data_IF_371051873599
#
_entry.id   IF_371051873599
#
_cell.length_a   1.000
_cell.length_b   1.000
_cell.length_c   1.000
_cell.angle_alpha   90.00
_cell.angle_beta   90.00
_cell.angle_gamma   90.00
#
_symmetry.space_group_name_H-M   'P 1'
#
loop_
_entity.id
_entity.type
_entity.pdbx_description
1 polymer ?
#
# COMPACT_ATOMS: atom_id res chain seq x y z
N UNK A 1 -23.70 19.00 -50.34
CA UNK A 1 -23.93 18.81 -49.27
C UNK A 1 -24.99 18.39 -48.13
N UNK A 2 -23.86 17.55 -47.45
CA UNK A 2 -24.67 16.60 -47.14
C UNK A 2 -25.26 17.27 -45.36
N UNK A 3 -26.30 17.46 -45.08
CA UNK A 3 -26.89 18.22 -43.99
C UNK A 3 -26.79 16.99 -42.63
N UNK A 4 -26.12 17.07 -41.25
CA UNK A 4 -26.22 16.06 -40.70
C UNK A 4 -27.02 16.23 -39.99
N UNK A 5 -28.67 15.53 -39.70
CA UNK A 5 -29.40 15.68 -38.91
C UNK A 5 -29.23 15.42 -37.41
N UNK A 6 -28.48 16.02 -36.82
CA UNK A 6 -28.25 15.77 -35.57
C UNK A 6 -29.66 15.81 -34.63
N UNK A 7 -30.09 15.24 -34.67
CA UNK A 7 -31.86 14.91 -33.99
C UNK A 7 -31.26 15.14 -32.54
N UNK A 8 -31.46 16.17 -31.99
CA UNK A 8 -30.83 16.27 -30.66
C UNK A 8 -32.37 16.34 -29.60
N UNK A 9 -31.95 14.47 -29.43
CA UNK A 9 -32.47 13.96 -28.11
C UNK A 9 -33.18 14.78 -27.15
N UNK A 10 -34.31 15.57 -26.98
CA UNK A 10 -34.25 15.99 -25.62
C UNK A 10 -34.39 15.78 -24.04
N UNK A 11 -33.39 15.58 -23.83
CA UNK A 11 -32.82 15.01 -22.17
C UNK A 11 -34.08 15.86 -21.72
N UNK A 12 -35.11 15.12 -20.69
CA UNK A 12 -36.34 15.22 -19.96
C UNK A 12 -35.10 15.84 -18.44
N UNK A 13 -36.26 16.75 -17.84
CA UNK A 13 -35.29 16.87 -16.80
C UNK A 13 -35.18 16.21 -16.06
N UNK A 14 -35.75 14.89 -15.80
CA UNK A 14 -35.52 13.78 -14.33
C UNK A 14 -34.44 12.79 -14.69
N UNK A 15 -34.19 12.69 -16.68
CA UNK A 15 -33.07 11.98 -16.75
C UNK A 15 -31.69 13.01 -16.46
N UNK A 16 -31.99 14.15 -16.51
CA UNK A 16 -30.56 15.34 -16.28
C UNK A 16 -30.70 14.68 -15.01
N UNK A 17 -31.43 14.76 -14.10
CA UNK A 17 -31.44 14.71 -12.52
C UNK A 17 -31.04 13.26 -11.83
N UNK A 18 -31.03 12.72 -12.87
CA UNK A 18 -30.71 10.98 -12.43
C UNK A 18 -29.15 11.17 -12.94
N UNK A 19 -28.81 11.54 -14.50
CA UNK A 19 -27.59 11.68 -14.82
C UNK A 19 -26.93 12.09 -13.36
N UNK A 20 -27.26 13.01 -13.00
CA UNK A 20 -25.94 14.14 -12.31
C UNK A 20 -26.32 13.59 -10.90
N UNK A 21 -26.82 13.13 -10.18
CA UNK A 21 -26.85 12.07 -9.17
C UNK A 21 -25.94 10.60 -9.04
N UNK A 22 -26.21 10.21 -10.74
CA UNK A 22 -24.94 8.79 -11.56
C UNK A 22 -23.65 9.10 -11.07
N UNK A 23 -23.41 10.46 -11.25
CA UNK A 23 -22.28 10.90 -11.55
C UNK A 23 -21.04 11.49 -10.17
N UNK A 24 -22.10 11.71 -9.26
CA UNK A 24 -21.43 12.06 -8.06
C UNK A 24 -21.47 10.81 -7.36
N UNK A 25 -22.21 10.09 -7.04
CA UNK A 25 -21.38 9.05 -6.48
C UNK A 25 -21.26 8.14 -7.39
N UNK A 26 -20.74 8.39 -8.27
CA UNK A 26 -19.56 7.14 -9.39
C UNK A 26 -18.26 8.29 -8.90
N UNK A 27 -17.71 9.51 -8.44
CA UNK A 27 -17.21 10.33 -7.98
C UNK A 27 -17.02 9.95 -6.68
N UNK A 28 -17.90 9.80 -5.48
CA UNK A 28 -17.62 9.36 -4.51
C UNK A 28 -17.17 8.07 -4.29
N UNK A 29 -17.45 7.05 -4.64
CA UNK A 29 -17.20 5.48 -5.03
C UNK A 29 -15.41 5.56 -5.96
N UNK A 30 -15.20 6.15 -6.61
CA UNK A 30 -13.99 6.46 -7.16
C UNK A 30 -12.80 6.70 -6.13
N UNK A 31 -13.52 7.89 -5.11
CA UNK A 31 -12.54 8.67 -4.30
C UNK A 31 -12.37 7.73 -3.21
N UNK A 32 -13.31 6.97 -2.81
CA UNK A 32 -12.99 5.79 -1.61
C UNK A 32 -12.23 4.55 -2.26
N UNK A 33 -12.38 4.29 -3.05
CA UNK A 33 -11.69 3.15 -4.05
C UNK A 33 -10.22 3.79 -3.67
N UNK A 34 -9.77 4.60 -4.78
CA UNK A 34 -8.73 5.26 -4.32
C UNK A 34 -7.54 5.59 -3.25
N UNK A 35 -8.86 5.84 -1.43
CA UNK A 35 -8.48 5.60 -0.70
C UNK A 35 -8.21 4.22 0.24
N UNK A 36 -8.72 3.19 0.03
CA UNK A 36 -8.71 2.23 0.35
C UNK A 36 -7.09 1.43 -0.17
N UNK A 37 -7.14 1.71 -1.69
CA UNK A 37 -6.29 1.27 -2.23
C UNK A 37 -4.54 1.94 -1.71
N UNK A 38 -4.81 3.47 -1.28
CA UNK A 38 -3.00 3.75 -0.94
C UNK A 38 -2.96 3.57 0.73
N UNK A 39 -4.42 3.37 1.34
CA UNK A 39 -4.26 2.21 2.83
C UNK A 39 -3.28 1.20 2.77
N UNK A 40 -3.85 0.28 1.85
CA UNK A 40 -2.90 -0.83 1.41
C UNK A 40 -1.81 -0.40 1.01
N UNK A 41 -1.58 -0.09 0.18
CA UNK A 41 -0.42 0.21 -0.39
C UNK A 41 0.75 0.61 0.81
N UNK A 42 0.30 1.67 1.15
CA UNK A 42 1.51 2.45 2.85
C UNK A 42 1.56 0.75 3.38
N UNK A 43 0.91 0.38 3.89
CA UNK A 43 1.17 -0.84 4.70
C UNK A 43 1.95 -1.76 3.89
N UNK A 44 1.65 -1.95 2.66
CA UNK A 44 3.07 -2.91 1.89
C UNK A 44 4.41 -2.04 2.07
N UNK A 45 4.46 -0.74 1.80
CA UNK A 45 5.53 -0.12 1.78
C UNK A 45 5.69 -0.16 3.19
N UNK A 46 4.98 -0.28 4.33
CA UNK A 46 6.06 0.05 5.90
C UNK A 46 6.82 -1.05 6.55
N UNK A 47 6.49 -2.51 5.68
CA UNK A 47 7.09 -3.59 6.50
C UNK A 47 8.15 -3.36 5.33
N UNK A 48 9.32 -2.87 6.24
CA UNK A 48 10.46 -2.71 6.03
C UNK A 48 11.63 -4.39 6.51
N UNK A 49 12.27 -4.47 5.55
CA UNK A 49 13.21 -5.43 6.23
C UNK A 49 14.29 -4.75 7.23
N UNK A 50 14.58 -5.19 7.87
CA UNK A 50 15.57 -5.13 9.09
C UNK A 50 16.41 -6.44 9.56
N UNK A 51 17.99 -5.99 9.06
CA UNK A 51 18.49 -6.88 9.48
C UNK A 51 18.68 -7.07 11.10
N UNK A 52 18.54 -8.13 11.79
CA UNK A 52 18.35 -8.60 13.09
C UNK A 52 19.71 -9.01 13.53
N UNK A 53 21.26 -8.82 14.13
CA UNK A 53 21.76 -9.27 14.78
C UNK A 53 21.64 -9.86 16.21
N UNK A 54 21.23 -11.31 16.46
CA UNK A 54 20.64 -11.58 17.37
C UNK A 54 21.93 -12.60 17.98
N UNK A 55 21.97 -12.74 19.47
CA UNK A 55 22.85 -13.89 20.17
C UNK A 55 22.46 -15.50 19.65
N UNK A 56 23.06 -16.20 19.69
CA UNK A 56 22.83 -17.63 19.94
C UNK A 56 21.70 -18.40 20.63
N UNK A 57 21.16 -17.59 21.73
CA UNK A 57 19.66 -18.37 22.05
C UNK A 57 18.59 -17.44 20.78
N UNK A 58 18.99 -16.05 20.38
CA UNK A 58 17.86 -15.88 19.54
C UNK A 58 17.75 -16.30 18.40
N UNK A 59 19.23 -17.09 17.64
CA UNK A 59 19.18 -18.01 16.42
C UNK A 59 18.53 -19.36 16.68
N UNK A 60 18.86 -19.95 17.95
CA UNK A 60 17.86 -21.14 18.07
C UNK A 60 16.56 -20.87 17.68
N UNK A 61 15.99 -19.96 18.46
CA UNK A 61 14.66 -19.56 18.35
C UNK A 61 13.81 -19.48 17.14
N UNK A 62 14.75 -18.68 16.13
CA UNK A 62 14.79 -18.58 15.05
C UNK A 62 14.94 -19.83 14.10
N UNK A 63 15.79 -20.63 14.15
CA UNK A 63 15.96 -22.14 13.72
C UNK A 63 15.15 -22.92 14.02
N UNK A 64 14.65 -22.92 15.52
CA UNK A 64 13.23 -23.70 15.83
C UNK A 64 12.10 -23.21 14.71
N UNK A 65 12.14 -21.86 14.68
CA UNK A 65 10.81 -21.51 13.77
C UNK A 65 11.13 -21.82 12.45
N UNK A 66 12.05 -22.31 11.67
CA UNK A 66 12.00 -22.64 10.22
C UNK A 66 12.93 -21.51 9.22
N UNK A 67 13.54 -20.64 10.27
CA UNK A 67 14.09 -18.98 9.63
C UNK A 67 15.45 -19.21 9.82
N UNK A 68 15.89 -19.41 8.32
CA UNK A 68 17.06 -19.59 8.24
C UNK A 68 18.34 -18.14 8.37
N UNK A 69 19.34 -18.68 9.20
CA UNK A 69 19.84 -17.22 9.78
C UNK A 69 21.25 -17.35 9.40
N UNK A 70 22.01 -16.07 8.75
CA UNK A 70 23.70 -16.45 8.24
C UNK A 70 24.12 -16.08 10.01
N UNK A 71 25.83 -16.86 9.68
CA UNK A 71 26.68 -16.26 11.10
C UNK A 71 26.92 -14.40 11.22
N UNK A 72 26.66 -13.75 11.77
CA UNK A 72 27.39 -12.59 12.18
C UNK A 72 28.46 -12.35 11.34
N UNK A 73 28.97 -11.46 11.07
CA UNK A 73 30.08 -10.95 10.37
C UNK A 73 31.59 -10.52 11.72
N UNK A 74 30.61 -9.52 13.20
CA UNK A 74 30.80 -9.43 14.03
C UNK A 74 30.46 -9.96 15.12
N UNK A 75 31.13 -10.68 15.54
CA UNK A 75 30.51 -11.53 17.15
C UNK A 75 30.11 -13.06 17.17
N UNK A 76 29.76 -13.54 18.58
CA UNK A 76 29.29 -14.69 18.63
C UNK A 76 27.49 -14.38 18.72
N UNK A 77 27.04 -15.09 17.24
CA UNK A 77 25.91 -14.82 16.80
C UNK A 77 25.53 -14.82 15.48
N UNK A 78 23.88 -14.40 15.45
CA UNK A 78 23.65 -14.56 13.58
C UNK A 78 23.27 -13.27 12.59
N UNK A 79 22.94 -13.04 12.14
CA UNK A 79 22.53 -11.73 11.40
C UNK A 79 21.23 -12.56 10.77
N UNK A 80 20.41 -11.98 10.36
CA UNK A 80 19.04 -12.44 9.43
C UNK A 80 18.07 -11.12 9.19
N UNK A 81 17.92 -11.22 7.82
CA UNK A 81 16.94 -9.58 7.02
C UNK A 81 15.57 -9.76 7.48
N UNK A 82 14.56 -9.52 8.19
CA UNK A 82 13.21 -10.27 7.96
C UNK A 82 12.23 -9.12 8.38
N UNK A 83 10.99 -8.60 8.16
CA UNK A 83 10.28 -8.05 8.77
C UNK A 83 10.12 -7.81 10.54
N UNK A 84 10.96 -6.59 10.55
CA UNK A 84 10.51 -7.04 12.09
C UNK A 84 9.74 -5.50 12.67
N UNK A 85 9.13 -5.81 13.92
CA UNK A 85 8.91 -4.71 14.07
C UNK A 85 9.10 -4.44 15.98
N UNK A 86 9.93 -3.45 15.93
CA UNK A 86 10.24 -2.91 17.05
C UNK A 86 8.96 -2.60 17.94
N UNK A 87 8.79 -2.68 19.33
CA UNK A 87 8.57 -2.21 20.27
C UNK A 87 8.68 -1.23 20.63
N UNK A 88 7.40 -0.11 20.73
CA UNK A 88 8.34 1.13 21.20
C UNK A 88 7.93 1.01 22.43
N UNK A 89 7.27 0.59 22.97
CA UNK A 89 7.01 0.29 24.57
C UNK A 89 7.49 -0.91 25.83
N UNK A 90 8.10 -1.77 25.04
CA UNK A 90 8.35 -3.32 25.36
C UNK A 90 9.62 -2.93 25.05
N UNK A 91 10.40 -3.89 25.81
CA UNK A 91 12.05 -4.74 25.52
C UNK A 91 11.50 -5.83 24.92
N UNK A 92 11.69 -5.28 23.52
CA UNK A 92 11.82 -6.34 22.35
C UNK A 92 11.05 -6.31 21.08
N UNK A 93 11.01 -6.98 20.02
CA UNK A 93 9.35 -6.92 18.84
C UNK A 93 9.73 -8.23 18.38
N UNK A 94 8.66 -7.89 17.13
CA UNK A 94 8.28 -9.02 16.93
C UNK A 94 8.85 -9.01 15.47
N UNK A 95 8.89 -10.55 14.84
CA UNK A 95 8.81 -10.85 13.68
C UNK A 95 7.96 -11.63 13.02
N UNK A 96 7.66 -10.80 11.65
CA UNK A 96 6.45 -11.25 11.16
C UNK A 96 7.01 -12.14 9.95
N UNK A 97 6.26 -12.96 10.01
CA UNK A 97 6.55 -14.01 8.50
C UNK A 97 5.02 -14.63 8.01
N UNK A 98 5.33 -14.68 7.06
CA UNK A 98 3.66 -14.42 6.29
C UNK A 98 2.94 -15.73 6.43
N UNK A 99 3.46 -16.92 7.28
CA UNK A 99 2.14 -17.53 8.35
C UNK A 99 2.14 -17.63 9.87
N UNK A 100 3.21 -16.63 10.53
CA UNK A 100 3.17 -16.87 11.80
C UNK A 100 3.68 -15.63 12.48
N UNK A 101 4.29 -15.26 13.47
CA UNK A 101 4.34 -13.93 14.39
C UNK A 101 5.37 -14.65 14.89
N UNK A 102 6.83 -14.32 15.47
CA UNK A 102 7.52 -14.77 16.78
C UNK A 102 8.40 -13.08 17.63
N UNK A 103 7.84 -14.05 18.71
CA UNK A 103 8.24 -12.58 19.95
C UNK A 103 9.27 -12.72 20.27
N UNK A 104 10.34 -12.06 20.20
CA UNK A 104 11.87 -11.12 20.21
C UNK A 104 12.09 -11.06 21.67
N UNK A 105 12.86 -10.87 22.71
CA UNK A 105 13.18 -10.18 23.34
C UNK A 105 14.26 -9.45 23.53
N UNK A 106 14.34 -7.83 23.86
CA UNK A 106 15.59 -7.26 23.61
C UNK A 106 16.89 -8.01 24.04
N UNK A 107 17.09 -8.81 25.10
CA UNK A 107 17.89 -9.16 25.75
C UNK A 107 19.07 -10.12 24.55
N UNK A 108 18.48 -10.70 23.47
CA UNK A 108 18.77 -11.51 22.46
C UNK A 108 18.94 -10.92 21.12
N UNK A 109 18.90 -9.10 21.16
CA UNK A 109 18.65 -8.47 20.19
C UNK A 109 19.97 -7.50 20.47
N UNK A 110 21.47 -8.02 19.52
CA UNK A 110 22.22 -7.33 19.52
C UNK A 110 22.65 -6.20 19.15
N UNK A 111 21.64 -6.03 17.78
CA UNK A 111 22.17 -4.73 17.09
C UNK A 111 20.52 -4.67 16.04
N UNK A 112 20.03 -4.04 15.20
CA UNK A 112 19.24 -3.50 14.34
C UNK A 112 19.79 -2.72 12.96
N UNK A 113 20.11 -3.16 12.12
CA UNK A 113 20.12 -2.23 10.95
C UNK A 113 19.08 -2.13 9.88
N UNK A 114 18.68 -1.26 9.39
CA UNK A 114 17.28 -1.19 8.53
C UNK A 114 17.94 -1.49 7.11
N UNK A 115 17.60 -2.35 6.45
CA UNK A 115 17.88 -3.00 5.13
C UNK A 115 17.15 -2.66 4.03
N UNK A 116 17.94 -1.60 3.22
CA UNK A 116 16.76 -0.86 2.30
C UNK A 116 16.74 -2.14 1.68
N UNK A 117 15.44 -2.06 1.04
CA UNK A 117 14.95 -3.27 0.32
C UNK A 117 15.12 -3.14 -0.93
N UNK A 118 16.50 -3.91 -1.45
CA UNK A 118 16.69 -3.87 -2.88
C UNK A 118 16.83 -4.94 -3.25
N UNK A 119 16.39 -5.60 -4.06
CA UNK A 119 15.15 -5.34 -5.31
C UNK A 119 13.95 -5.12 -4.55
N UNK A 120 13.17 -4.52 -5.23
CA UNK A 120 11.69 -4.46 -4.08
C UNK A 120 10.85 -5.86 -4.73
N UNK A 121 10.46 -6.63 -3.31
CA UNK A 121 9.49 -7.55 -3.71
C UNK A 121 8.09 -7.42 -4.32
N UNK A 122 7.72 -8.41 -5.74
CA UNK A 122 6.90 -8.08 -6.54
C UNK A 122 5.51 -7.40 -5.83
N UNK A 123 5.56 -7.54 -4.36
CA UNK A 123 4.23 -7.09 -3.78
C UNK A 123 3.80 -5.21 -4.22
N UNK A 124 5.68 -4.67 -3.95
CA UNK A 124 6.01 -3.33 -3.33
C UNK A 124 5.67 -2.70 -4.93
N UNK A 125 5.99 -3.65 -5.86
CA UNK A 125 5.86 -3.38 -7.17
C UNK A 125 4.34 -3.36 -7.52
N UNK A 126 3.68 -4.12 -7.66
CA UNK A 126 2.79 -4.09 -7.77
C UNK A 126 1.61 -2.80 -7.09
N UNK A 127 1.76 -2.88 -6.08
CA UNK A 127 0.98 -1.72 -4.83
C UNK A 127 1.28 -0.20 -5.29
N UNK A 128 2.49 -0.29 -6.01
CA UNK A 128 3.42 0.55 -6.83
C UNK A 128 1.98 1.28 -7.99
N UNK A 129 2.69 0.03 -8.96
CA UNK A 129 1.65 0.46 -10.07
C UNK A 129 0.28 0.46 -9.61
N UNK A 130 -0.59 -0.09 -8.52
CA UNK A 130 -1.67 0.17 -8.13
C UNK A 130 -2.37 1.40 -7.76
N UNK A 131 -1.29 2.15 -6.47
CA UNK A 131 -1.68 3.49 -6.56
C UNK A 131 -0.83 4.61 -7.92
N UNK A 132 -0.09 4.25 -8.31
CA UNK A 132 -0.04 5.45 -9.68
C UNK A 132 -1.61 5.23 -10.75
N UNK A 133 -1.99 3.84 -11.14
CA UNK A 133 -3.53 4.04 -11.94
C UNK A 133 -4.52 4.54 -11.16
N UNK A 134 -4.39 4.42 -9.80
CA UNK A 134 -5.55 4.64 -9.22
C UNK A 134 -5.74 6.13 -9.11
N UNK A 135 -4.73 6.81 -8.92
CA UNK A 135 -4.24 7.66 -9.01
C UNK A 135 -4.40 8.56 -10.10
N UNK A 136 -4.28 8.20 -11.44
CA UNK A 136 -4.29 8.69 -13.02
C UNK A 136 -5.91 8.83 -13.04
N UNK A 137 -6.83 7.70 -12.58
CA UNK A 137 -7.77 7.67 -12.62
C UNK A 137 -8.80 8.65 -12.26
N UNK A 138 -8.48 8.69 -10.70
CA UNK A 138 -8.59 9.85 -9.82
C UNK A 138 -9.19 11.13 -10.45
N UNK A 139 -7.55 11.92 -10.69
CA UNK A 139 -7.00 13.15 -11.59
C UNK A 139 -8.23 12.70 -12.91
N UNK A 140 -8.52 12.34 -13.88
CA UNK A 140 -9.15 12.04 -15.18
C UNK A 140 -10.80 12.02 -14.46
N UNK A 141 -11.24 11.65 -13.76
CA UNK A 141 -12.32 11.67 -12.83
C UNK A 141 -12.81 13.31 -12.58
N UNK A 142 -11.57 13.99 -11.42
CA UNK A 142 -12.01 14.88 -10.67
C UNK A 142 -12.12 16.15 -12.59
N UNK A 143 -10.95 16.08 -13.58
CA UNK A 143 -10.94 17.06 -14.49
C UNK A 143 -12.33 16.93 -15.35
N UNK A 144 -12.73 15.47 -15.17
CA UNK A 144 -14.35 15.35 -15.76
C UNK A 144 -15.33 16.62 -15.27
N UNK A 145 -15.35 15.67 -14.14
CA UNK A 145 -16.19 16.67 -12.73
C UNK A 145 -16.12 18.18 -13.21
N UNK A 146 -14.75 18.72 -13.19
CA UNK A 146 -15.13 19.97 -12.95
C UNK A 146 -15.28 20.82 -14.52
N UNK A 147 -15.05 20.09 -15.23
CA UNK A 147 -15.52 20.42 -16.57
C UNK A 147 -16.97 20.41 -17.11
N UNK A 148 -17.73 19.49 -16.53
CA UNK A 148 -19.03 19.04 -16.51
C UNK A 148 -20.05 20.44 -15.37
N UNK A 149 -19.09 20.88 -14.37
CA UNK A 149 -19.44 21.37 -13.50
C UNK A 149 -19.74 22.93 -14.20
N UNK A 150 -18.72 23.25 -14.85
CA UNK A 150 -18.44 24.57 -15.64
C UNK A 150 -18.97 25.00 -16.52
N UNK A 151 -19.61 23.91 -17.52
CA UNK A 151 -20.33 23.78 -18.58
C UNK A 151 -21.79 23.91 -18.48
N UNK A 152 -22.28 23.09 -16.93
CA UNK A 152 -23.22 23.87 -16.40
C UNK A 152 -23.50 25.04 -15.82
N UNK A 153 -22.12 25.39 -15.22
CA UNK A 153 -22.61 26.86 -14.62
C UNK A 153 -22.52 27.83 -15.67
N UNK A 154 -21.37 28.01 -16.83
CA UNK A 154 -21.91 28.92 -17.94
C UNK A 154 -23.04 28.75 -18.65
N UNK A 155 -23.94 28.09 -18.21
CA UNK A 155 -25.84 27.96 -19.09
C UNK A 155 -26.63 28.19 -18.12
#
# INVERSE_FOLDING_TARGET
>A
MHKSNLNTKHITKDQALLLGAFLIILFFTVLAAWFVITARSIRVFDIKKTQLILKNDGCNLLRMNGVDTKAAEFGNGCSVALPFLKNLYGNGGVITLEDKQIEVADDLILSTGTVEDLPWTPMKTEALILMMLSTVVLALMVRGFVFLLKKAYNK
#
